data_IF_065086410804
#
_entry.id   IF_065086410804
#
_cell.length_a   1.000
_cell.length_b   1.000
_cell.length_c   1.000
_cell.angle_alpha   90.00
_cell.angle_beta   90.00
_cell.angle_gamma   90.00
#
_symmetry.space_group_name_H-M   'P 1'
#
loop_
_entity.id
_entity.type
_entity.pdbx_description
1 polymer ?
#
# COMPACT_ATOMS: atom_id res chain seq x y z
N UNK A 1 -15.70 7.54 -19.59
CA UNK A 1 -14.51 8.06 -19.10
C UNK A 1 -14.18 9.41 -18.15
N UNK A 2 -14.43 10.21 -18.69
CA UNK A 2 -14.18 11.44 -18.03
C UNK A 2 -14.84 12.21 -16.53
N UNK A 3 -16.20 11.38 -16.69
CA UNK A 3 -16.62 11.30 -15.27
C UNK A 3 -16.45 10.50 -14.46
N UNK A 4 -15.66 9.47 -14.44
CA UNK A 4 -14.21 9.46 -13.47
C UNK A 4 -13.62 9.62 -12.83
N UNK A 5 -12.39 10.35 -13.80
CA UNK A 5 -11.58 10.51 -13.75
C UNK A 5 -11.95 12.25 -13.08
N UNK A 6 -12.75 12.81 -13.39
CA UNK A 6 -12.64 14.23 -12.63
C UNK A 6 -13.24 13.69 -11.39
N UNK A 7 -14.30 12.58 -10.73
CA UNK A 7 -14.55 12.63 -9.89
C UNK A 7 -13.20 11.89 -8.82
N UNK A 8 -12.47 11.24 -9.16
CA UNK A 8 -11.33 10.62 -8.42
C UNK A 8 -10.44 12.10 -8.50
N UNK A 9 -10.20 12.99 -9.36
CA UNK A 9 -9.11 14.04 -9.18
C UNK A 9 -9.77 15.28 -8.30
N UNK A 10 -11.08 15.57 -7.97
CA UNK A 10 -12.19 16.18 -7.04
C UNK A 10 -11.78 15.74 -5.63
N UNK A 11 -11.71 14.54 -5.84
CA UNK A 11 -11.01 13.38 -3.72
C UNK A 11 -9.65 13.81 -3.47
N UNK A 12 -8.82 13.99 -4.38
CA UNK A 12 -7.91 14.44 -4.45
C UNK A 12 -6.90 16.10 -4.80
N UNK A 13 -8.24 16.43 -4.41
CA UNK A 13 -7.99 18.23 -3.94
C UNK A 13 -7.41 18.66 -5.52
N UNK A 14 -8.51 18.00 -6.64
CA UNK A 14 -7.95 18.90 -7.81
C UNK A 14 -9.13 19.68 -8.56
N UNK A 15 -8.46 20.90 -8.85
CA UNK A 15 -9.59 21.65 -9.41
C UNK A 15 -9.68 21.74 -10.71
N UNK A 16 -10.61 21.91 -11.13
CA UNK A 16 -10.46 22.14 -12.77
C UNK A 16 -10.68 23.44 -13.05
N UNK A 17 -9.81 23.35 -14.05
CA UNK A 17 -9.58 24.98 -14.47
C UNK A 17 -10.66 25.00 -16.11
N UNK A 18 -10.10 23.91 -16.65
CA UNK A 18 -11.00 24.00 -18.10
C UNK A 18 -11.03 22.75 -18.69
N UNK A 19 -12.34 22.47 -19.02
CA UNK A 19 -13.23 21.40 -19.90
C UNK A 19 -13.56 21.65 -21.19
N UNK A 20 -12.78 21.01 -22.12
CA UNK A 20 -13.16 21.03 -23.65
C UNK A 20 -13.46 19.94 -24.20
N UNK A 21 -14.25 19.96 -25.64
CA UNK A 21 -15.07 18.42 -26.25
C UNK A 21 -14.43 18.82 -27.28
N UNK A 22 -13.90 18.06 -27.96
CA UNK A 22 -13.26 17.76 -29.92
C UNK A 22 -13.68 16.32 -29.84
N UNK A 23 -13.73 16.27 -31.44
CA UNK A 23 -14.37 15.26 -31.79
C UNK A 23 -14.34 13.98 -30.89
N UNK A 24 -14.81 13.90 -30.26
CA UNK A 24 -15.46 12.46 -29.56
C UNK A 24 -14.39 12.45 -28.11
N UNK A 25 -13.47 12.77 -28.20
CA UNK A 25 -12.28 13.34 -27.09
C UNK A 25 -12.45 14.70 -26.29
N UNK A 26 -12.69 14.46 -24.78
CA UNK A 26 -12.73 15.23 -23.58
C UNK A 26 -11.29 15.51 -23.03
N UNK A 27 -10.86 17.03 -23.55
CA UNK A 27 -9.84 17.72 -22.45
C UNK A 27 -10.43 18.03 -21.36
N UNK A 28 -9.20 18.05 -20.25
CA UNK A 28 -9.59 18.08 -19.09
C UNK A 28 -8.18 19.23 -18.48
N UNK A 29 -8.17 20.18 -18.16
CA UNK A 29 -7.27 20.70 -17.12
C UNK A 29 -7.27 20.86 -15.51
N UNK A 30 -6.68 20.92 -15.09
CA UNK A 30 -6.53 20.57 -13.79
C UNK A 30 -5.69 21.21 -12.50
N UNK A 31 -5.64 21.70 -11.59
CA UNK A 31 -4.32 22.32 -10.90
C UNK A 31 -4.52 21.09 -9.77
N UNK A 32 -3.86 20.61 -9.56
CA UNK A 32 -3.80 19.79 -8.33
C UNK A 32 -2.20 19.53 -7.41
N UNK A 33 -2.82 19.30 -5.95
CA UNK A 33 -1.53 19.24 -5.53
C UNK A 33 -0.05 17.61 -6.35
N UNK A 34 1.06 17.47 -6.15
CA UNK A 34 1.62 16.92 -6.31
C UNK A 34 1.51 15.48 -5.69
N UNK A 35 1.03 15.81 -4.36
CA UNK A 35 0.76 14.79 -3.57
C UNK A 35 -0.74 13.91 -3.92
N UNK A 36 -1.57 14.85 -4.33
CA UNK A 36 -2.91 14.10 -4.89
C UNK A 36 -2.39 13.59 -6.13
N UNK A 37 -1.35 13.24 -7.03
CA UNK A 37 -1.27 12.59 -7.99
C UNK A 37 -0.15 11.25 -8.01
N UNK A 38 0.31 11.20 -6.70
CA UNK A 38 1.06 9.72 -6.58
C UNK A 38 -0.70 8.99 -6.52
N UNK A 39 0.41 7.97 -7.33
CA UNK A 39 -0.55 6.41 -7.51
C UNK A 39 -1.76 6.63 -8.30
N UNK A 40 -2.20 8.17 -8.80
CA UNK A 40 -3.49 8.09 -9.93
C UNK A 40 -3.37 7.60 -11.25
N UNK A 41 -1.96 7.81 -11.38
CA UNK A 41 -1.49 7.27 -13.21
C UNK A 41 -1.89 6.33 -13.10
N UNK A 42 -1.56 5.20 -12.56
CA UNK A 42 -2.53 3.55 -12.36
C UNK A 42 -3.55 3.78 -12.95
N UNK A 43 -4.25 4.75 -11.91
CA UNK A 43 -5.96 4.10 -11.72
C UNK A 43 -6.52 5.07 -13.02
N UNK A 44 -6.05 6.18 -13.56
CA UNK A 44 -6.11 6.93 -14.65
C UNK A 44 -5.94 5.96 -15.90
N UNK A 45 -5.22 5.16 -16.10
CA UNK A 45 -5.12 4.43 -17.49
C UNK A 45 -5.79 2.56 -17.18
N UNK A 46 -5.83 2.50 -16.27
CA UNK A 46 -7.80 2.13 -15.79
C UNK A 46 -8.89 2.59 -15.93
N UNK A 47 -9.14 3.86 -15.34
CA UNK A 47 -10.39 4.45 -16.09
C UNK A 47 -10.55 4.50 -17.31
N UNK A 48 -9.59 5.11 -18.05
CA UNK A 48 -9.18 5.33 -19.38
C UNK A 48 -9.47 4.20 -20.17
N UNK A 49 -9.39 2.88 -20.16
CA UNK A 49 -8.87 1.60 -20.27
C UNK A 49 -7.37 1.75 -21.57
N UNK A 50 -6.44 2.71 -20.62
CA UNK A 50 -5.63 2.45 -21.76
C UNK A 50 -5.51 3.93 -22.76
N UNK A 51 -6.49 4.19 -23.47
CA UNK A 51 -6.51 5.67 -24.25
C UNK A 51 -7.14 7.06 -23.74
N UNK A 52 -6.66 7.02 -22.41
CA UNK A 52 -6.48 8.20 -21.78
C UNK A 52 -4.71 8.60 -22.31
N UNK A 53 -4.50 9.98 -22.30
CA UNK A 53 -3.42 10.53 -22.47
C UNK A 53 -3.01 11.58 -21.14
N UNK A 54 -2.29 11.28 -20.43
CA UNK A 54 -2.21 12.27 -18.88
C UNK A 54 -0.83 13.25 -19.00
N UNK A 55 -0.51 14.51 -19.03
CA UNK A 55 0.39 14.87 -18.89
C UNK A 55 0.23 15.84 -17.83
N UNK A 56 1.78 16.42 -17.06
CA UNK A 56 1.88 16.90 -15.75
C UNK A 56 3.00 17.72 -15.83
N UNK A 57 2.69 19.34 -15.62
CA UNK A 57 3.74 20.20 -15.58
C UNK A 57 3.31 20.86 -13.99
N UNK A 58 4.52 21.36 -13.15
CA UNK A 58 4.69 21.94 -12.15
C UNK A 58 4.30 23.45 -12.21
N UNK A 59 3.28 24.13 -11.59
CA UNK A 59 2.48 24.76 -12.01
C UNK A 59 3.22 26.16 -11.05
N UNK A 60 3.16 25.97 -9.22
CA UNK A 60 3.47 26.83 -8.63
C UNK A 60 3.52 26.09 -6.98
N UNK A 61 3.82 26.79 -6.14
CA UNK A 61 3.59 26.23 -4.99
C UNK A 61 2.62 27.11 -4.61
N UNK A 62 1.45 26.57 -3.88
CA UNK A 62 0.33 26.95 -3.09
C UNK A 62 0.56 26.52 -1.77
N UNK A 63 -0.35 27.04 -0.66
CA UNK A 63 -0.62 26.51 0.72
C UNK A 63 -1.47 25.03 0.44
N UNK A 64 -0.50 24.06 1.65
CA UNK A 64 -1.38 22.77 1.61
C UNK A 64 -3.02 22.81 2.14
N UNK A 65 -3.60 22.59 0.65
CA UNK A 65 -5.17 22.72 1.30
C UNK A 65 -5.55 21.76 2.41
N UNK A 66 -4.77 20.89 2.76
CA UNK A 66 -5.33 20.15 4.18
C UNK A 66 -6.12 19.28 3.75
N UNK A 67 -6.59 18.64 5.48
CA UNK A 67 -7.37 17.54 4.94
C UNK A 67 -7.39 16.21 4.06
N UNK A 68 -6.29 16.11 4.39
CA UNK A 68 -5.83 14.71 3.02
C UNK A 68 -6.61 13.02 4.13
N UNK A 69 -6.98 12.60 3.31
CA UNK A 69 -7.59 11.61 3.74
C UNK A 69 -6.48 10.63 4.17
N UNK A 70 -6.43 10.57 5.54
CA UNK A 70 -5.69 9.31 6.09
C UNK A 70 -6.17 7.90 5.44
N UNK A 71 -5.29 6.95 5.37
CA UNK A 71 -6.03 5.42 4.82
C UNK A 71 -6.20 5.21 6.01
N UNK A 72 -8.04 4.28 6.18
CA UNK A 72 -8.44 3.98 6.78
C UNK A 72 -8.20 2.42 7.35
N UNK A 73 -7.03 2.00 6.58
CA UNK A 73 -6.85 0.68 7.20
C UNK A 73 -5.23 0.39 8.01
N UNK A 74 -5.16 -0.31 9.03
CA UNK A 74 -3.75 -0.10 9.52
C UNK A 74 -2.61 -1.34 8.63
N UNK A 75 -1.40 -1.39 8.93
CA UNK A 75 -0.63 -2.22 8.47
C UNK A 75 -0.59 -3.25 8.69
N UNK A 76 0.06 -4.31 8.43
CA UNK A 76 0.68 -5.66 8.88
C UNK A 76 1.71 -5.62 8.72
N UNK A 77 2.44 -5.88 9.96
CA UNK A 77 4.07 -5.86 10.37
C UNK A 77 4.93 -7.25 10.68
N UNK A 78 5.90 -7.53 9.90
CA UNK A 78 6.50 -8.34 10.32
C UNK A 78 7.30 -8.58 12.00
N UNK A 79 6.13 -9.52 12.52
CA UNK A 79 6.94 -10.01 14.14
C UNK A 79 8.49 -9.81 14.23
N UNK A 80 9.33 -10.72 13.16
CA UNK A 80 10.23 -11.11 13.36
C UNK A 80 11.40 -11.22 12.20
N UNK A 81 12.80 -11.31 11.94
CA UNK A 81 13.64 -11.37 10.78
C UNK A 81 13.28 -12.47 10.34
N UNK A 82 13.55 -12.63 8.54
CA UNK A 82 13.75 -14.19 8.61
C UNK A 82 13.25 -14.08 6.69
N UNK A 83 13.20 -15.46 6.63
CA UNK A 83 12.66 -15.39 5.26
C UNK A 83 10.84 -15.66 5.08
N UNK A 84 10.10 -14.94 4.11
CA UNK A 84 8.56 -15.42 4.23
C UNK A 84 8.85 -17.25 4.09
N UNK A 85 7.63 -17.73 5.02
CA UNK A 85 6.83 -19.11 4.66
C UNK A 85 5.56 -19.47 3.92
N UNK A 86 5.51 -19.94 3.22
CA UNK A 86 4.03 -20.04 2.14
C UNK A 86 3.09 -20.44 3.66
N UNK A 87 3.67 -21.21 4.76
CA UNK A 87 2.84 -21.41 5.94
C UNK A 87 2.47 -19.92 6.97
N UNK A 88 2.93 -19.35 6.95
CA UNK A 88 3.41 -18.69 7.48
C UNK A 88 1.96 -17.66 6.71
N UNK A 89 2.40 -17.28 5.76
CA UNK A 89 1.57 -16.05 4.68
C UNK A 89 0.31 -16.67 4.67
N UNK A 90 0.08 -17.68 4.58
CA UNK A 90 -1.41 -18.77 4.52
C UNK A 90 -2.17 -18.06 6.26
N UNK A 91 -1.58 -18.11 7.02
CA UNK A 91 -2.08 -18.59 8.40
C UNK A 91 -2.47 -17.30 8.51
N UNK A 92 -1.86 -15.90 7.84
CA UNK A 92 -2.10 -13.98 7.84
C UNK A 92 -3.04 -13.53 7.51
N UNK A 93 -3.09 -14.19 5.82
CA UNK A 93 -3.86 -13.83 4.23
C UNK A 93 -5.59 -13.24 4.59
N UNK A 94 -5.81 -14.24 5.68
CA UNK A 94 -7.42 -13.29 6.32
C UNK A 94 -7.22 -12.35 6.92
N UNK A 95 -6.39 -11.77 7.33
CA UNK A 95 -6.00 -10.09 8.19
C UNK A 95 -5.43 -9.34 7.23
N UNK A 96 -5.81 -9.65 6.04
CA UNK A 96 -5.86 -8.37 5.15
C UNK A 96 -4.92 -8.55 3.51
N UNK A 97 -4.76 -7.34 3.01
CA UNK A 97 -3.99 -8.18 2.01
C UNK A 97 -2.38 -7.95 1.75
N UNK A 98 -1.59 -9.42 1.57
CA UNK A 98 0.13 -8.75 1.84
C UNK A 98 0.73 -8.32 0.43
N UNK A 99 1.58 -8.29 0.85
CA UNK A 99 2.46 -7.25 -0.31
C UNK A 99 3.70 -8.03 -1.32
N UNK A 100 3.62 -9.15 -0.71
CA UNK A 100 4.96 -10.18 -1.27
C UNK A 100 4.35 -11.23 -0.70
N UNK A 101 4.90 -12.68 -1.46
CA UNK A 101 4.74 -14.22 -1.64
C UNK A 101 6.04 -14.53 -0.82
N UNK A 102 6.15 -16.10 -0.72
CA UNK A 102 7.10 -17.02 0.09
C UNK A 102 8.17 -16.51 -0.68
N UNK A 103 9.45 -17.14 0.09
CA UNK A 103 10.60 -16.75 -0.27
C UNK A 103 11.58 -15.59 -0.18
N UNK A 104 10.76 -14.24 0.39
CA UNK A 104 10.95 -13.22 0.32
C UNK A 104 11.87 -12.47 2.04
N UNK A 105 12.83 -12.23 1.91
CA UNK A 105 13.54 -11.70 2.91
C UNK A 105 12.92 -10.60 4.10
N UNK A 106 12.59 -10.75 5.01
CA UNK A 106 12.12 -9.52 5.92
C UNK A 106 12.72 -9.33 7.04
N UNK A 107 12.26 -8.54 7.79
CA UNK A 107 13.19 -7.64 9.01
C UNK A 107 12.32 -7.14 9.95
N UNK A 108 12.18 -7.37 10.83
CA UNK A 108 11.46 -6.76 12.39
C UNK A 108 10.94 -5.75 12.07
N UNK A 109 9.75 -4.97 12.24
CA UNK A 109 9.46 -3.46 11.85
C UNK A 109 8.97 -3.32 10.27
N UNK A 110 9.29 -4.10 9.20
CA UNK A 110 8.83 -4.22 8.50
C UNK A 110 7.65 -4.10 7.61
N UNK A 111 6.70 -3.42 7.01
CA UNK A 111 5.77 -3.45 6.66
C UNK A 111 5.17 -4.81 5.38
N UNK A 112 4.22 -5.70 5.46
CA UNK A 112 4.65 -6.93 4.78
C UNK A 112 3.10 -6.96 4.36
N UNK A 113 1.90 -5.98 4.76
CA UNK A 113 0.71 -5.75 4.10
C UNK A 113 0.09 -5.04 4.65
N UNK A 114 -1.15 -4.83 4.05
CA UNK A 114 -2.34 -4.04 4.70
C UNK A 114 -3.39 -4.51 5.57
N UNK A 115 -3.61 -3.99 6.68
CA UNK A 115 -4.71 -4.84 7.49
C UNK A 115 -5.73 -4.39 7.06
N UNK A 116 -7.00 -5.56 7.12
CA UNK A 116 -8.39 -5.63 6.97
C UNK A 116 -9.19 -4.63 7.73
N UNK A 117 -8.33 -4.30 9.03
CA UNK A 117 -9.01 -3.45 10.23
C UNK A 117 -8.29 -2.66 10.54
N UNK A 118 -8.45 -1.06 11.09
CA UNK A 118 -7.62 -0.26 11.63
C UNK A 118 -6.76 -0.77 12.53
N UNK A 119 -5.90 0.34 12.75
CA UNK A 119 -4.71 -0.79 13.42
C UNK A 119 -3.46 -1.37 13.16
N UNK A 120 -2.65 -0.52 13.19
CA UNK A 120 -1.24 -2.07 13.31
C UNK A 120 -1.55 -3.46 13.74
N UNK A 121 -1.33 -4.35 13.12
CA UNK A 121 -0.90 -5.87 13.82
C UNK A 121 0.13 -6.28 13.06
N UNK A 122 1.45 -6.92 14.62
CA UNK A 122 2.32 -7.72 14.22
C UNK A 122 2.04 -9.24 13.74
N UNK A 123 2.73 -9.61 12.85
CA UNK A 123 2.31 -11.15 12.43
C UNK A 123 3.66 -11.76 12.26
N UNK A 124 3.26 -13.13 12.23
CA UNK A 124 4.60 -13.23 12.32
C UNK A 124 4.26 -14.44 10.69
N UNK A 125 5.60 -14.11 9.53
CA UNK A 125 5.01 -14.37 8.33
C UNK A 125 6.10 -15.67 7.99
N UNK A 126 7.05 -15.94 8.81
CA UNK A 126 8.15 -16.79 8.86
C UNK A 126 8.39 -17.90 9.27
N UNK A 127 7.05 -18.30 10.36
CA UNK A 127 6.67 -19.25 11.12
C UNK A 127 6.76 -20.64 9.72
N UNK A 128 7.28 -21.64 10.41
CA UNK A 128 7.21 -22.65 9.61
C UNK A 128 6.46 -23.92 10.43
N UNK A 129 6.07 -24.69 9.49
CA UNK A 129 4.95 -25.75 9.87
C UNK A 129 5.36 -26.66 10.75
N UNK A 130 4.92 -26.89 11.70
CA UNK A 130 5.81 -27.77 13.06
C UNK A 130 5.47 -29.61 11.97
N UNK A 131 6.43 -29.99 12.21
CA UNK A 131 6.24 -31.84 11.67
C UNK A 131 6.07 -32.35 12.75
N UNK A 132 4.80 -32.42 13.47
CA UNK A 132 4.27 -33.13 13.64
C UNK A 132 4.17 -35.11 13.25
N UNK A 133 4.93 -35.69 13.92
CA UNK A 133 4.92 -36.96 13.28
C UNK A 133 3.26 -37.46 13.38
N UNK A 134 1.95 -36.59 13.01
CA UNK A 134 1.06 -37.22 12.85
C UNK A 134 0.04 -37.17 11.41
N UNK A 135 0.36 -38.58 11.30
CA UNK A 135 -0.45 -39.07 10.18
C UNK A 135 -1.87 -38.83 9.72
N UNK A 136 -2.21 -37.43 10.09
CA UNK A 136 -3.76 -37.23 9.42
C UNK A 136 -4.24 -37.85 8.23
N UNK A 137 -5.21 -38.57 8.55
CA UNK A 137 -6.18 -38.96 7.49
C UNK A 137 -6.55 -37.74 6.57
N UNK A 138 -6.87 -37.79 5.32
CA UNK A 138 -6.99 -37.10 4.06
C UNK A 138 -7.80 -35.73 4.54
N UNK A 139 -7.16 -34.53 4.63
CA UNK A 139 -7.87 -33.23 4.78
C UNK A 139 -6.68 -32.61 3.58
N UNK A 140 -6.63 -32.56 1.86
CA UNK A 140 -5.95 -31.90 0.96
C UNK A 140 -6.68 -30.75 0.88
N UNK A 141 -7.06 -30.23 1.89
CA UNK A 141 -7.18 -28.39 1.33
C UNK A 141 -6.29 -28.02 1.03
N UNK A 142 -5.70 -28.47 -0.03
CA UNK A 142 -4.91 -27.18 -0.69
C UNK A 142 -5.24 -25.70 -0.57
N UNK A 143 -5.42 -25.09 0.92
CA UNK A 143 -5.44 -23.83 1.05
C UNK A 143 -4.82 -22.98 0.26
N UNK A 144 -5.98 -21.92 -0.85
CA UNK A 144 -5.10 -21.15 -1.98
C UNK A 144 -4.49 -19.80 -1.21
N UNK A 145 -3.62 -19.54 -2.03
CA UNK A 145 -2.81 -18.72 -1.40
C UNK A 145 -3.44 -17.13 -2.20
N UNK A 146 -3.92 -16.19 -1.94
CA UNK A 146 -3.92 -14.70 -2.73
C UNK A 146 -2.75 -14.56 -3.42
N UNK A 147 -2.96 -13.81 -3.96
CA UNK A 147 -1.73 -13.08 -5.07
C UNK A 147 -1.94 -12.03 -4.41
N UNK A 148 -0.37 -12.08 -4.31
CA UNK A 148 0.00 -10.55 -3.31
C UNK A 148 0.07 -9.57 -4.26
N UNK A 149 -0.31 -7.93 -3.59
CA UNK A 149 -0.42 -6.91 -4.54
C UNK A 149 1.33 -6.58 -3.96
N UNK A 150 1.94 -6.47 -4.97
CA UNK A 150 3.38 -5.70 -5.59
C UNK A 150 3.18 -3.94 -5.15
N UNK A 151 4.08 -4.00 -4.33
CA UNK A 151 4.19 -2.07 -4.34
C UNK A 151 5.73 -1.48 -5.09
N UNK A 152 5.02 -0.74 -6.24
CA UNK A 152 6.17 -0.16 -6.05
C UNK A 152 6.47 1.31 -5.82
N UNK A 153 7.31 1.91 -5.93
CA UNK A 153 7.30 3.68 -5.11
C UNK A 153 6.66 4.10 -5.38
N UNK A 154 5.88 4.45 -6.79
CA UNK A 154 4.30 5.36 -6.08
C UNK A 154 3.42 4.57 -4.94
N UNK A 155 3.09 3.88 -5.61
CA UNK A 155 2.12 3.04 -4.86
C UNK A 155 2.38 2.85 -2.74
N UNK A 156 4.21 2.72 -3.03
CA UNK A 156 4.52 3.02 -1.45
C UNK A 156 4.25 4.49 -1.13
N UNK A 157 4.94 5.36 -2.09
CA UNK A 157 4.93 6.75 -1.28
C UNK A 157 3.27 7.30 -1.23
N UNK A 158 2.10 6.98 -1.66
CA UNK A 158 0.89 6.68 -1.09
C UNK A 158 0.43 5.89 -0.40
N UNK A 159 0.80 5.00 0.11
CA UNK A 159 0.86 3.96 1.47
C UNK A 159 0.55 4.65 2.77
N UNK A 160 2.76 4.83 2.91
CA UNK A 160 2.97 4.86 3.61
C UNK A 160 2.02 6.19 4.88
N UNK A 161 1.83 6.05 5.84
CA UNK A 161 1.26 6.92 7.10
C UNK A 161 2.72 7.84 7.33
N UNK A 162 2.50 8.51 8.81
CA UNK A 162 3.26 9.83 9.58
C UNK A 162 4.66 8.95 10.00
N UNK A 163 4.14 7.54 10.58
CA UNK A 163 4.83 6.94 11.72
C UNK A 163 5.88 5.59 10.64
N UNK A 164 5.67 5.69 9.36
CA UNK A 164 6.32 4.87 8.33
C UNK A 164 7.28 5.47 7.03
N UNK A 165 8.55 4.53 6.70
CA UNK A 165 9.34 5.00 5.88
C UNK A 165 9.13 4.28 4.53
N UNK A 166 9.05 5.06 3.20
CA UNK A 166 9.73 4.15 2.16
C UNK A 166 11.28 3.90 2.02
N UNK A 167 11.64 2.55 2.66
CA UNK A 167 13.14 2.13 2.36
C UNK A 167 13.51 1.94 0.66
N UNK A 168 14.34 2.87 -0.46
CA UNK A 168 14.55 2.46 -1.69
C UNK A 168 15.99 1.93 -1.53
N UNK A 169 16.01 0.85 -2.31
CA UNK A 169 17.58 0.02 -2.75
C UNK A 169 17.37 0.27 -4.43
N UNK A 170 18.86 -0.14 -4.78
CA UNK A 170 18.72 -0.17 -6.37
C UNK A 170 17.77 -1.65 -7.13
N UNK A 171 17.12 -2.56 -6.12
CA UNK A 171 17.29 -3.84 -6.27
C UNK A 171 15.55 -3.77 -5.71
N UNK A 172 15.33 -3.15 -4.72
CA UNK A 172 13.67 -3.48 -3.69
C UNK A 172 13.41 -2.03 -3.31
N UNK A 173 11.93 -1.36 -3.73
CA UNK A 173 10.62 -1.00 -2.55
C UNK A 173 10.36 -1.48 -1.07
N UNK A 174 10.98 -0.72 -0.27
CA UNK A 174 10.16 -1.83 1.20
C UNK A 174 9.37 -0.39 1.99
N UNK A 175 8.35 -1.08 2.68
CA UNK A 175 7.67 -0.39 3.40
C UNK A 175 7.65 -0.87 5.00
N UNK A 176 8.31 0.51 5.98
CA UNK A 176 8.62 0.06 7.44
C UNK A 176 8.39 0.84 8.30
N UNK A 177 8.17 0.49 9.52
CA UNK A 177 8.21 1.45 10.74
C UNK A 177 9.73 2.29 10.75
N UNK A 178 8.78 3.50 11.28
CA UNK A 178 10.46 4.70 11.85
C UNK A 178 10.57 3.63 13.31
N UNK A 179 9.83 3.19 13.97
CA UNK A 179 10.39 2.43 15.36
C UNK A 179 10.57 1.02 14.88
N UNK A 180 11.48 0.50 14.66
CA UNK A 180 11.10 -1.16 14.38
C UNK A 180 10.49 -2.09 15.11
N UNK A 181 10.75 -1.63 16.53
CA UNK A 181 10.14 -2.76 17.89
C UNK A 181 9.10 -2.16 18.34
N UNK A 182 7.88 -2.71 18.42
CA UNK A 182 6.50 -2.69 19.10
C UNK A 182 7.22 -2.41 20.26
N UNK A 183 7.95 -3.30 21.13
CA UNK A 183 7.76 -2.76 22.66
C UNK A 183 8.28 -1.22 22.54
N UNK A 184 9.62 -0.79 21.96
CA UNK A 184 10.07 0.44 21.97
C UNK A 184 9.14 1.26 21.20
N UNK A 185 8.16 1.27 20.44
CA UNK A 185 7.40 1.88 20.04
C UNK A 185 6.32 2.36 21.08
N UNK A 186 5.36 1.00 21.81
CA UNK A 186 4.96 1.51 23.02
C UNK A 186 4.93 2.13 24.17
N UNK A 187 6.35 1.67 24.54
CA UNK A 187 6.97 3.23 25.24
C UNK A 187 7.19 4.42 24.79
N UNK A 188 7.59 4.64 23.89
CA UNK A 188 7.28 6.36 23.46
C UNK A 188 6.11 6.33 23.32
N UNK A 189 5.11 5.97 22.87
CA UNK A 189 3.23 6.27 22.66
C UNK A 189 3.01 6.69 24.69
N UNK A 190 3.83 5.68 25.21
CA UNK A 190 3.50 5.94 26.85
C UNK A 190 4.29 7.17 27.45
N UNK A 191 4.78 7.95 26.66
CA UNK A 191 5.94 8.35 27.09
C UNK A 191 7.05 8.38 28.27
N UNK A 192 7.46 7.09 27.82
CA UNK A 192 8.86 5.99 28.71
C UNK A 192 9.97 6.26 27.88
N UNK A 193 10.39 6.88 28.42
CA UNK A 193 11.80 6.59 28.30
C UNK A 193 12.50 5.17 28.69
#
# INVERSE_FOLDING_TARGET
HSGAVIQKLGSRHGEMQNMTMANGIVYLEFIIPTRGLFGYRTEFLTDTRGLGIMNTLFYKYLPDPGDWKERDQGSLVAHETGQSNMYGLRNVQDRGVLFFGPGVEVYKGQVVGQNARQGDLAINICKAKQLSNMRSKGDGSDEHFKTPQTMDLDAALEYIGDDELVEVTPKNVRIRKVTLDRADQRRKELGIN
#
